data_IF_467858990542
#
_entry.id   IF_467858990542
#
_cell.length_a   1.000
_cell.length_b   1.000
_cell.length_c   1.000
_cell.angle_alpha   90.00
_cell.angle_beta   90.00
_cell.angle_gamma   90.00
#
_symmetry.space_group_name_H-M   'P 1'
#
loop_
_entity.id
_entity.type
_entity.pdbx_description
1 polymer ?
#
# COMPACT_ATOMS: atom_id res chain seq x y z
N UNK A 1 -4.95 2.04 20.69
CA UNK A 1 -3.86 2.57 20.68
C UNK A 1 -3.67 2.65 19.02
N UNK A 2 -3.60 4.00 18.73
CA UNK A 2 -4.17 4.50 17.19
C UNK A 2 -3.02 3.78 16.05
N UNK A 3 -3.34 2.99 15.53
CA UNK A 3 -2.43 2.07 14.94
C UNK A 3 -1.68 3.24 13.98
N UNK A 4 -2.74 4.50 13.16
CA UNK A 4 -2.17 5.22 12.49
C UNK A 4 -0.78 5.78 12.87
N UNK A 5 -0.94 6.23 13.70
CA UNK A 5 0.19 6.94 14.86
C UNK A 5 1.64 6.21 14.24
N UNK A 6 1.23 4.46 14.93
CA UNK A 6 2.58 4.04 14.43
C UNK A 6 2.84 3.64 12.99
N UNK A 7 2.27 4.29 12.02
CA UNK A 7 2.39 4.13 10.40
C UNK A 7 3.01 5.13 10.34
N UNK A 8 1.92 6.72 10.74
CA UNK A 8 3.07 7.74 10.29
C UNK A 8 4.62 8.06 10.93
N UNK A 9 4.74 6.99 11.59
CA UNK A 9 5.74 7.51 12.69
C UNK A 9 6.93 6.51 11.62
N UNK A 10 6.66 5.46 11.62
CA UNK A 10 7.56 4.47 10.87
C UNK A 10 8.05 4.87 9.49
N UNK A 11 6.79 5.51 8.61
CA UNK A 11 6.89 6.48 7.27
C UNK A 11 7.50 7.70 7.88
N UNK A 12 7.68 8.19 8.60
CA UNK A 12 8.40 9.39 8.44
C UNK A 12 9.92 9.05 8.61
N UNK A 13 10.20 7.77 9.33
CA UNK A 13 11.79 7.61 9.20
C UNK A 13 12.18 6.98 7.87
N UNK A 14 10.93 6.26 7.15
CA UNK A 14 11.62 4.91 5.92
C UNK A 14 11.93 6.75 5.18
N UNK A 15 10.79 7.53 4.94
CA UNK A 15 10.91 8.16 3.96
C UNK A 15 12.41 9.97 4.49
N UNK A 16 12.27 10.04 5.31
CA UNK A 16 13.95 10.69 5.02
C UNK A 16 14.86 10.17 4.86
N UNK A 17 14.62 8.28 4.90
CA UNK A 17 16.33 8.16 4.60
C UNK A 17 16.29 7.51 2.66
N UNK A 18 14.14 7.87 2.27
CA UNK A 18 14.77 7.67 0.82
C UNK A 18 14.47 8.77 0.18
N UNK A 19 14.20 9.94 0.44
CA UNK A 19 13.66 10.96 0.06
C UNK A 19 12.39 11.22 -0.44
N UNK A 20 11.19 10.30 -0.14
CA UNK A 20 10.02 10.22 -0.72
C UNK A 20 8.75 11.01 -0.42
N UNK A 21 8.57 12.22 -1.19
CA UNK A 21 7.01 12.94 -0.67
C UNK A 21 6.22 12.29 -0.95
N UNK A 22 5.25 12.38 0.83
CA UNK A 22 3.93 11.59 0.83
C UNK A 22 3.26 12.57 1.35
N UNK A 23 2.13 13.17 0.82
CA UNK A 23 0.83 13.83 1.77
C UNK A 23 0.39 13.01 2.26
N UNK A 24 1.05 12.74 3.33
CA UNK A 24 0.38 12.21 4.51
C UNK A 24 -0.84 12.75 5.17
N UNK A 25 -1.58 13.62 4.84
CA UNK A 25 -2.74 14.40 5.19
C UNK A 25 -4.26 13.65 4.57
N UNK A 26 -4.23 12.75 2.96
CA UNK A 26 -5.45 11.92 3.04
C UNK A 26 -5.45 10.99 3.58
N UNK A 27 -4.48 10.05 4.66
CA UNK A 27 -4.47 8.94 5.44
C UNK A 27 -5.14 9.23 6.77
N UNK A 28 -5.44 10.37 7.04
CA UNK A 28 -6.79 10.55 8.14
C UNK A 28 -8.06 10.85 7.75
N UNK A 29 -7.81 11.43 6.33
CA UNK A 29 -9.25 12.00 5.68
C UNK A 29 -10.17 10.33 5.45
N UNK A 30 -9.13 9.55 5.29
CA UNK A 30 -9.32 7.72 5.10
C UNK A 30 -10.39 7.22 6.42
N UNK A 31 -9.86 7.40 7.61
CA UNK A 31 -10.30 7.28 8.14
C UNK A 31 -11.71 7.33 8.90
N UNK A 32 -12.00 8.86 8.43
CA UNK A 32 -13.61 9.35 8.29
C UNK A 32 -14.54 8.74 7.35
N UNK A 33 -14.09 7.35 6.90
CA UNK A 33 -15.03 6.52 5.87
C UNK A 33 -15.03 5.12 6.46
N UNK A 34 -14.95 4.70 8.01
CA UNK A 34 -14.85 3.87 8.31
C UNK A 34 -16.63 3.56 8.59
N UNK A 35 -16.75 2.52 8.07
CA UNK A 35 -18.31 1.74 8.49
C UNK A 35 -18.30 0.84 8.20
N UNK A 36 -19.76 -0.05 8.36
CA UNK A 36 -19.70 -1.37 8.24
C UNK A 36 -19.62 -2.38 6.90
N UNK A 37 -19.42 -1.54 6.30
CA UNK A 37 -18.82 -2.11 4.96
C UNK A 37 -17.27 -2.17 4.31
N UNK A 38 -16.87 -0.63 4.75
CA UNK A 38 -15.32 -0.49 4.93
C UNK A 38 -14.69 -0.36 5.63
N UNK A 39 -13.78 -0.89 6.06
CA UNK A 39 -12.82 -0.64 7.55
C UNK A 39 -11.13 -0.45 6.87
N UNK A 40 -10.50 0.84 7.30
CA UNK A 40 -9.23 1.03 6.75
C UNK A 40 -8.46 0.48 8.43
N UNK A 41 -7.45 -0.38 8.52
CA UNK A 41 -7.08 -0.72 8.86
C UNK A 41 -5.45 -0.57 8.84
N UNK A 42 -4.79 -0.12 10.27
CA UNK A 42 -3.61 0.05 10.26
C UNK A 42 -2.82 -1.19 11.16
N UNK A 43 -1.82 -1.61 10.37
CA UNK A 43 -1.21 -3.06 11.33
C UNK A 43 0.04 -2.62 11.19
N UNK A 44 0.85 -3.61 12.64
CA UNK A 44 2.43 -3.16 12.80
C UNK A 44 3.15 -4.14 13.33
N UNK A 45 4.34 -4.44 12.65
CA UNK A 45 5.34 -5.68 13.58
C UNK A 45 5.54 -4.66 14.57
N UNK A 46 5.66 -5.21 15.82
CA UNK A 46 6.27 -4.56 17.19
C UNK A 46 7.58 -5.06 17.67
N UNK A 47 8.46 -4.61 17.98
CA UNK A 47 9.58 -5.38 18.87
C UNK A 47 9.86 -4.83 20.29
N UNK A 48 9.57 -4.84 21.21
CA UNK A 48 10.06 -4.15 22.27
C UNK A 48 9.71 -3.01 22.74
N UNK A 49 8.03 -2.38 21.99
CA UNK A 49 7.41 -1.56 21.91
C UNK A 49 7.77 -0.49 20.84
N UNK A 50 8.96 -0.91 20.17
CA UNK A 50 9.62 -0.35 18.88
C UNK A 50 8.81 -0.86 17.49
N UNK A 51 7.92 -0.10 16.40
CA UNK A 51 7.42 -0.02 15.24
C UNK A 51 8.70 -0.79 14.28
N UNK A 52 9.07 -1.74 13.89
CA UNK A 52 9.97 -2.23 13.20
C UNK A 52 8.94 -2.40 11.80
N UNK A 53 7.95 -2.12 11.29
CA UNK A 53 7.19 -2.29 10.35
C UNK A 53 5.54 -2.07 10.06
N UNK A 54 5.07 -1.59 9.46
CA UNK A 54 3.96 -1.30 9.61
C UNK A 54 3.28 -0.79 7.84
N UNK A 55 1.30 -0.80 8.19
CA UNK A 55 0.81 -0.96 6.85
C UNK A 55 0.20 -0.09 7.23
N UNK A 56 -0.95 -0.19 5.82
CA UNK A 56 -2.36 0.34 5.84
C UNK A 56 -2.74 -0.46 4.91
N UNK A 57 -3.96 -0.95 5.62
CA UNK A 57 -5.28 -2.10 4.58
C UNK A 57 -6.01 -0.97 4.59
N UNK A 58 -7.21 -1.67 3.41
CA UNK A 58 -8.55 -1.36 3.63
C UNK A 58 -9.38 -2.09 3.17
N UNK A 59 -10.52 -3.00 4.29
CA UNK A 59 -11.09 -3.87 3.87
C UNK A 59 -12.69 -3.50 3.71
N UNK A 60 -12.93 -4.46 2.10
CA UNK A 60 -14.26 -3.69 1.60
C UNK A 60 -14.94 -5.27 1.56
N UNK A 61 -15.76 -5.79 2.44
CA UNK A 61 -16.67 -6.82 1.85
C UNK A 61 -15.67 -8.06 2.48
N UNK A 62 -15.29 -9.45 1.68
CA UNK A 62 -14.37 -10.32 1.60
C UNK A 62 -13.06 -9.84 1.11
N UNK A 63 -12.60 -8.62 0.51
CA UNK A 63 -11.06 -8.10 0.04
C UNK A 63 -10.40 -7.16 0.50
N UNK A 64 -9.24 -7.46 1.07
CA UNK A 64 -8.38 -6.15 1.39
C UNK A 64 -7.61 -5.82 0.79
N UNK A 65 -7.09 -4.61 0.54
CA UNK A 65 -6.36 -3.93 -0.53
C UNK A 65 -5.03 -3.40 0.09
N UNK A 66 -3.76 -3.74 -0.02
CA UNK A 66 -2.25 -3.53 0.95
C UNK A 66 -2.45 -2.39 0.09
N UNK A 67 -2.25 -0.77 0.67
CA UNK A 67 -2.25 0.28 0.39
C UNK A 67 -0.92 1.20 0.11
N UNK A 68 -0.22 1.06 1.51
CA UNK A 68 0.83 1.76 1.74
C UNK A 68 1.72 0.83 2.75
N UNK A 69 2.83 0.81 2.87
CA UNK A 69 3.97 0.24 4.02
C UNK A 69 4.92 1.22 4.63
N UNK A 70 5.81 0.95 5.33
CA UNK A 70 6.93 1.38 5.83
C UNK A 70 7.43 0.52 6.32
N UNK A 71 9.00 0.16 6.64
CA UNK A 71 10.05 -0.20 7.44
C UNK A 71 10.93 0.08 7.37
N UNK A 72 11.36 0.47 8.74
CA UNK A 72 12.56 0.90 9.45
C UNK A 72 13.80 0.16 8.93
N UNK A 73 15.03 0.42 9.41
CA UNK A 73 16.11 -0.04 8.79
C UNK A 73 16.54 -1.25 9.61
N UNK A 74 16.41 -1.26 10.96
CA UNK A 74 16.17 -2.29 11.93
C UNK A 74 14.99 -3.29 11.31
N UNK A 75 14.14 -2.74 10.68
CA UNK A 75 13.08 -4.24 10.10
C UNK A 75 12.99 -4.51 9.01
N UNK A 76 14.44 -4.07 8.22
CA UNK A 76 14.32 -4.83 7.03
C UNK A 76 15.66 -5.60 7.45
N UNK A 77 16.44 -5.74 8.39
CA UNK A 77 17.54 -6.45 8.76
C UNK A 77 16.87 -7.61 9.44
N UNK A 78 15.83 -7.54 10.27
CA UNK A 78 14.85 -8.66 10.76
C UNK A 78 13.78 -9.09 9.91
N UNK A 79 13.78 -9.09 8.88
CA UNK A 79 12.55 -9.57 7.97
C UNK A 79 11.39 -9.02 8.82
N UNK A 80 10.97 -7.72 8.83
CA UNK A 80 9.92 -7.72 10.16
C UNK A 80 8.33 -7.93 9.70
N UNK A 81 8.90 -7.25 7.75
CA UNK A 81 8.06 -6.51 7.24
C UNK A 81 6.87 -8.25 6.61
N UNK A 82 7.73 -9.38 6.52
CA UNK A 82 7.20 -10.69 6.26
C UNK A 82 6.41 -11.02 7.58
N UNK A 83 7.05 -11.13 8.80
CA UNK A 83 6.29 -11.42 10.23
C UNK A 83 4.92 -10.53 10.30
N UNK A 84 5.07 -9.66 10.05
CA UNK A 84 3.92 -8.23 9.92
C UNK A 84 2.66 -8.83 8.93
N UNK A 85 3.14 -9.11 7.54
CA UNK A 85 2.42 -9.75 6.93
C UNK A 85 1.49 -10.71 7.43
N UNK A 86 2.10 -11.95 7.14
CA UNK A 86 1.68 -13.11 7.95
C UNK A 86 0.71 -13.27 9.39
N UNK A 87 1.03 -12.15 9.66
CA UNK A 87 -0.11 -11.96 11.16
C UNK A 87 -1.26 -11.11 10.45
N UNK A 88 -1.08 -10.32 9.55
CA UNK A 88 -2.17 -9.38 9.42
C UNK A 88 -3.08 -10.54 8.42
N UNK A 89 -2.36 -11.52 7.33
CA UNK A 89 -3.27 -12.48 6.62
C UNK A 89 -3.82 -13.34 7.97
N UNK A 90 -3.48 -14.28 9.36
CA UNK A 90 -4.42 -14.35 9.97
C UNK A 90 -5.00 -13.58 10.32
N UNK A 91 -5.13 -12.46 11.05
CA UNK A 91 -6.28 -11.45 11.07
C UNK A 91 -7.12 -11.14 10.07
N UNK A 92 -7.04 -10.92 8.84
CA UNK A 92 -7.92 -10.99 8.22
C UNK A 92 -8.33 -12.09 7.78
N UNK A 93 -8.07 -13.65 8.15
CA UNK A 93 -9.00 -14.61 7.95
C UNK A 93 -9.42 -14.35 9.33
N UNK A 94 -9.46 -14.42 10.29
CA UNK A 94 -10.20 -14.01 11.54
C UNK A 94 -11.46 -13.36 11.31
N UNK A 95 -11.18 -12.35 10.15
CA UNK A 95 -12.28 -11.17 10.20
C UNK A 95 -13.18 -12.04 8.77
N UNK A 96 -13.23 -13.04 8.36
CA UNK A 96 -13.57 -13.41 7.10
C UNK A 96 -13.33 -12.83 6.34
N UNK A 97 -12.48 -12.32 5.59
CA UNK A 97 -11.86 -11.74 4.21
C UNK A 97 -11.22 -13.37 3.70
N UNK A 98 -11.15 -13.26 2.62
CA UNK A 98 -10.67 -14.10 1.59
C UNK A 98 -9.57 -13.95 0.41
N UNK A 99 -9.07 -12.51 0.48
CA UNK A 99 -8.37 -11.94 -0.99
C UNK A 99 -7.75 -11.07 0.04
N UNK A 100 -6.62 -10.98 -0.09
CA UNK A 100 -5.62 -9.85 -0.08
C UNK A 100 -4.90 -9.42 -1.40
N UNK A 101 -5.37 -8.23 -1.79
CA UNK A 101 -4.32 -7.85 -2.99
C UNK A 101 -3.64 -7.14 -2.51
N UNK A 102 -2.30 -6.88 -2.90
CA UNK A 102 -0.87 -6.71 -2.69
C UNK A 102 -0.62 -5.09 -3.90
N UNK A 103 -1.46 -5.05 -4.44
CA UNK A 103 -1.27 -4.29 -5.86
C UNK A 103 -0.53 -4.38 -6.93
N UNK A 104 -0.13 -3.45 -8.06
CA UNK A 104 0.46 -4.11 -9.16
C UNK A 104 1.80 -4.09 -8.43
N UNK A 105 2.41 -5.04 -9.75
CA UNK A 105 3.89 -5.32 -9.60
C UNK A 105 4.64 -4.27 -11.06
N UNK A 106 5.40 -4.32 -10.86
CA UNK A 106 6.28 -3.20 -11.55
C UNK A 106 6.87 -3.97 -12.87
N UNK A 107 6.31 -3.31 -14.14
CA UNK A 107 6.54 -3.72 -15.71
C UNK A 107 7.71 -3.59 -15.81
N UNK A 108 8.45 -2.98 -15.55
CA UNK A 108 9.75 -2.18 -16.13
C UNK A 108 10.57 -3.12 -14.86
N UNK A 109 10.72 -3.37 -14.03
CA UNK A 109 11.67 -3.98 -13.02
C UNK A 109 11.95 -2.26 -11.92
N UNK A 110 11.49 -1.72 -12.21
CA UNK A 110 11.73 -0.14 -11.28
C UNK A 110 11.59 -0.33 -9.79
N UNK A 111 10.63 -1.40 -9.66
CA UNK A 111 10.30 -1.29 -8.26
C UNK A 111 10.77 -2.84 -7.28
N UNK A 112 11.80 -3.55 -7.97
CA UNK A 112 12.52 -4.59 -8.48
C UNK A 112 12.66 -5.31 -6.14
N UNK A 113 12.93 -4.85 -5.64
CA UNK A 113 12.25 -5.34 -4.06
C UNK A 113 11.61 -4.75 -3.52
N UNK A 114 10.30 -3.74 -3.89
CA UNK A 114 8.84 -4.50 -3.69
C UNK A 114 8.55 -5.94 -4.09
N UNK A 115 8.38 -6.17 -5.54
CA UNK A 115 7.77 -6.97 -6.41
C UNK A 115 8.83 -8.13 -6.09
N UNK A 116 9.86 -8.15 -5.68
CA UNK A 116 10.42 -9.16 -4.58
C UNK A 116 9.97 -9.91 -3.09
N UNK A 117 9.55 -8.60 -2.74
CA UNK A 117 8.29 -8.89 -1.45
C UNK A 117 7.37 -9.24 -1.70
N UNK A 118 6.76 -8.82 -2.41
CA UNK A 118 5.37 -8.88 -3.25
C UNK A 118 4.99 -11.11 -3.57
N UNK A 119 5.97 -11.32 -4.48
CA UNK A 119 6.17 -12.45 -4.90
C UNK A 119 6.71 -13.87 -3.91
N UNK A 120 7.00 -13.09 -2.81
CA UNK A 120 7.86 -13.83 -1.48
C UNK A 120 6.82 -14.78 -0.94
N UNK A 121 5.71 -14.17 -1.22
CA UNK A 121 4.30 -14.60 -0.66
C UNK A 121 3.59 -15.61 -1.17
N UNK A 122 3.78 -15.78 -2.55
CA UNK A 122 3.19 -16.49 -3.94
C UNK A 122 1.75 -16.46 -4.08
N UNK A 123 2.03 -15.55 -4.61
CA UNK A 123 0.42 -15.14 -4.75
C UNK A 123 -0.13 -15.03 -5.81
N UNK A 124 -1.05 -15.11 -6.21
CA UNK A 124 -1.51 -15.31 -7.87
C UNK A 124 -1.53 -13.82 -8.67
N UNK A 125 -0.57 -14.13 -9.61
CA UNK A 125 -0.48 -12.59 -10.52
C UNK A 125 -1.66 -12.87 -11.76
N UNK A 126 -2.61 -11.61 -11.09
CA UNK A 126 -3.93 -11.15 -12.41
C UNK A 126 -3.26 -9.99 -13.28
N UNK A 127 -3.08 -10.86 -14.51
CA UNK A 127 -3.50 -9.24 -15.63
C UNK A 127 -4.37 -9.09 -15.88
N UNK A 128 -4.47 -7.59 -15.57
CA UNK A 128 -5.52 -7.02 -16.07
C UNK A 128 -5.31 -5.88 -17.25
N UNK A 129 -6.39 -5.72 -18.03
CA UNK A 129 -6.52 -5.21 -19.42
C UNK A 129 -6.15 -3.61 -19.78
N UNK A 130 -5.64 -3.35 -18.59
CA UNK A 130 -4.90 -2.14 -18.38
C UNK A 130 -5.76 -0.84 -18.53
N UNK A 131 -5.94 0.63 -18.49
CA UNK A 131 -5.94 1.37 -18.56
C UNK A 131 -7.21 1.57 -20.01
N UNK A 132 -8.09 2.19 -20.46
CA UNK A 132 -8.83 2.92 -21.60
C UNK A 132 -9.72 3.99 -21.64
N UNK A 133 -9.05 4.67 -22.59
CA UNK A 133 -9.22 6.04 -22.76
C UNK A 133 -10.95 6.59 -23.68
N UNK A 134 -11.87 6.72 -23.57
CA UNK A 134 -12.58 7.14 -24.39
C UNK A 134 -12.70 8.31 -24.30
N UNK A 135 -12.54 9.44 -25.75
CA UNK A 135 -12.26 10.63 -25.35
C UNK A 135 -13.26 10.79 -26.81
N UNK A 136 -14.04 12.17 -27.14
CA UNK A 136 -14.86 12.93 -27.71
C UNK A 136 -13.67 12.55 -29.27
N UNK A 137 -13.01 13.15 -29.24
CA UNK A 137 -12.03 13.63 -30.73
C UNK A 137 -10.66 12.91 -30.12
N UNK A 138 -9.88 12.53 -31.25
CA UNK A 138 -8.15 12.03 -31.04
C UNK A 138 -7.52 13.35 -30.39
N UNK A 139 -7.87 14.94 -30.86
CA UNK A 139 -7.19 15.75 -30.10
C UNK A 139 -7.24 16.24 -29.02
N UNK A 140 -8.83 16.29 -27.83
CA UNK A 140 -8.97 15.97 -27.07
C UNK A 140 -7.87 15.16 -26.02
N UNK A 141 -8.15 13.57 -26.53
CA UNK A 141 -7.00 12.62 -26.00
C UNK A 141 -6.02 12.63 -26.22
N UNK A 142 -5.55 13.90 -27.00
CA UNK A 142 -4.17 13.89 -26.91
C UNK A 142 -3.55 14.97 -26.08
N UNK A 143 -4.24 16.48 -25.77
CA UNK A 143 -4.35 17.50 -25.10
C UNK A 143 -4.51 16.67 -23.21
N UNK A 144 -4.99 16.00 -23.07
CA UNK A 144 -5.54 15.33 -22.01
C UNK A 144 -4.19 14.41 -21.59
N UNK A 145 -3.94 13.76 -22.13
CA UNK A 145 -2.58 13.01 -22.14
C UNK A 145 -1.60 13.83 -21.94
N UNK A 146 -0.90 14.59 -22.87
CA UNK A 146 -0.21 16.08 -22.31
C UNK A 146 -0.26 16.46 -21.33
N UNK A 147 -1.59 16.43 -20.89
CA UNK A 147 -1.58 17.52 -19.25
C UNK A 147 -1.38 16.40 -18.35
N UNK A 148 -1.90 15.00 -18.17
CA UNK A 148 -1.28 14.11 -17.48
C UNK A 148 0.23 14.09 -17.09
N UNK A 149 0.44 13.91 -18.20
CA UNK A 149 2.00 13.76 -17.97
C UNK A 149 2.78 14.78 -17.62
N UNK A 150 2.31 16.07 -18.05
CA UNK A 150 2.93 17.10 -17.51
C UNK A 150 2.89 17.44 -15.44
N UNK A 151 1.13 16.72 -15.48
CA UNK A 151 1.25 16.43 -13.71
C UNK A 151 2.21 15.48 -12.80
N UNK A 152 2.49 13.77 -13.92
CA UNK A 152 3.19 13.03 -12.96
C UNK A 152 4.48 13.13 -12.90
N UNK A 153 5.22 14.52 -13.64
CA UNK A 153 6.77 15.01 -13.39
C UNK A 153 6.81 16.12 -12.67
N UNK A 154 5.78 16.55 -11.57
CA UNK A 154 5.87 17.64 -10.50
C UNK A 154 4.95 16.75 -9.48
#
# INVERSE_FOLDING_TARGET
>A
IDGINYFLDTYKVMSASKNLKLSLVDLKKFREFNNSKFKLISFCGLENNICLASCIVSVFNKKAFYHYAATTDLGRDKSASYGMIYNLMKYLQSIEVEELDFGGLSEDGSSSGVDFFKEGFNGEVVNRIGEFDIAKSNLYRYIFNKVIQFKSFN
#
